data_IF_356763674992
#
_entry.id   IF_356763674992
#
_cell.length_a   1.000
_cell.length_b   1.000
_cell.length_c   1.000
_cell.angle_alpha   90.00
_cell.angle_beta   90.00
_cell.angle_gamma   90.00
#
_symmetry.space_group_name_H-M   'P 1'
#
loop_
_entity.id
_entity.type
_entity.pdbx_description
1 polymer ?
#
# COMPACT_ATOMS: atom_id res chain seq x y z
N UNK A 1 -29.31 9.05 -18.88
CA UNK A 1 -28.13 8.98 -17.73
C UNK A 1 -26.93 10.50 -17.88
N UNK A 2 -26.79 11.14 -17.40
CA UNK A 2 -25.89 12.00 -18.08
C UNK A 2 -24.32 10.80 -17.80
N UNK A 3 -23.59 11.44 -18.59
CA UNK A 3 -21.91 10.58 -19.53
C UNK A 3 -21.25 10.58 -17.92
N UNK A 4 -20.68 10.10 -17.67
CA UNK A 4 -19.61 9.55 -16.76
C UNK A 4 -18.17 9.86 -16.87
N UNK A 5 -17.54 10.09 -16.45
CA UNK A 5 -15.84 10.19 -16.81
C UNK A 5 -15.45 9.93 -15.31
N UNK A 6 -14.20 8.88 -15.58
CA UNK A 6 -13.64 8.21 -14.70
C UNK A 6 -12.36 8.21 -15.39
N UNK A 7 -11.20 8.13 -14.07
CA UNK A 7 -10.12 7.64 -14.21
C UNK A 7 -9.78 6.82 -13.35
N UNK A 8 -8.73 5.65 -13.86
CA UNK A 8 -8.71 4.66 -13.47
C UNK A 8 -7.12 4.70 -13.48
N UNK A 9 -6.13 4.88 -12.12
CA UNK A 9 -4.69 4.76 -11.58
C UNK A 9 -4.40 3.13 -11.29
N UNK A 10 -3.79 2.53 -12.32
CA UNK A 10 -3.45 1.08 -12.45
C UNK A 10 -1.66 1.29 -11.96
N UNK A 11 -1.21 0.96 -10.67
CA UNK A 11 -0.07 1.07 -9.92
C UNK A 11 0.41 -0.70 -10.62
N UNK A 12 0.93 -1.35 -11.45
CA UNK A 12 2.04 -2.24 -10.99
C UNK A 12 2.87 -2.99 -10.68
N UNK A 13 3.67 -3.87 -10.70
CA UNK A 13 4.94 -3.53 -9.94
C UNK A 13 6.66 -3.32 -10.94
N UNK A 14 6.11 -3.26 -12.28
CA UNK A 14 6.80 -2.92 -12.87
C UNK A 14 6.41 -1.65 -13.99
N UNK A 15 5.55 -1.00 -14.18
CA UNK A 15 4.78 -0.16 -14.83
C UNK A 15 3.26 0.88 -14.18
N UNK A 16 3.24 1.72 -14.41
CA UNK A 16 1.71 2.36 -14.18
C UNK A 16 1.67 2.68 -15.11
N UNK A 17 0.16 3.08 -15.27
CA UNK A 17 -1.20 3.66 -16.23
C UNK A 17 -1.95 4.37 -15.51
N UNK A 18 -2.24 5.30 -16.27
CA UNK A 18 -3.73 6.31 -16.06
C UNK A 18 -4.35 6.46 -17.02
N UNK A 19 -5.85 5.58 -16.75
CA UNK A 19 -6.70 5.30 -17.95
C UNK A 19 -8.06 6.32 -17.48
N UNK A 20 -8.49 6.68 -18.84
CA UNK A 20 -9.85 7.52 -18.66
C UNK A 20 -10.83 6.55 -18.93
N UNK A 21 -12.09 6.10 -18.33
CA UNK A 21 -13.15 5.74 -18.94
C UNK A 21 -14.57 6.79 -19.07
N UNK A 22 -14.79 6.34 -20.32
CA UNK A 22 -16.22 7.38 -20.28
C UNK A 22 -17.46 6.53 -20.21
N UNK A 23 -18.47 6.78 -19.68
CA UNK A 23 -19.99 5.53 -19.03
C UNK A 23 -20.94 6.42 -20.02
N UNK A 24 -21.53 6.45 -21.07
CA UNK A 24 -22.88 6.84 -21.55
C UNK A 24 -24.07 6.34 -20.82
N UNK A 25 -24.17 5.43 -19.70
CA UNK A 25 -24.94 4.64 -19.24
C UNK A 25 -25.72 3.07 -20.26
N UNK A 26 -24.97 2.80 -21.01
CA UNK A 26 -24.48 1.68 -21.35
C UNK A 26 -23.17 1.25 -21.99
N UNK A 27 -22.25 1.47 -22.06
CA UNK A 27 -21.37 1.02 -22.69
C UNK A 27 -20.38 2.05 -21.86
N UNK A 28 -19.28 1.83 -21.71
CA UNK A 28 -17.80 1.85 -21.10
C UNK A 28 -16.77 2.15 -22.34
N UNK A 29 -16.38 3.39 -22.57
CA UNK A 29 -14.95 3.35 -23.45
C UNK A 29 -13.62 3.62 -22.63
N UNK A 30 -12.70 2.82 -22.87
CA UNK A 30 -11.27 3.22 -22.17
C UNK A 30 -10.33 4.06 -22.85
N UNK A 31 -9.64 4.83 -22.75
CA UNK A 31 -8.34 5.44 -22.78
C UNK A 31 -7.14 5.43 -22.38
N UNK A 32 -6.02 5.63 -22.74
CA UNK A 32 -5.23 5.26 -21.91
C UNK A 32 -4.23 6.49 -21.58
N UNK A 33 -4.39 7.41 -20.73
CA UNK A 33 -4.09 8.73 -21.20
C UNK A 33 -2.80 8.93 -20.89
N UNK A 34 -1.48 7.93 -19.80
CA UNK A 34 -0.38 8.10 -19.44
C UNK A 34 0.03 6.70 -19.27
N UNK A 35 1.01 6.56 -19.60
CA UNK A 35 2.09 5.22 -18.98
C UNK A 35 3.20 5.55 -18.57
N UNK A 36 3.99 5.00 -17.32
CA UNK A 36 4.85 5.19 -17.07
C UNK A 36 5.58 3.79 -16.19
N UNK A 37 7.45 3.86 -16.32
CA UNK A 37 7.70 3.17 -15.46
C UNK A 37 7.91 2.80 -14.00
N UNK A 38 7.75 1.99 -13.60
CA UNK A 38 7.82 1.59 -11.97
C UNK A 38 9.11 0.36 -11.88
N UNK A 39 9.81 1.33 -11.36
CA UNK A 39 10.65 0.42 -10.78
C UNK A 39 11.61 1.00 -9.74
N UNK A 40 11.75 0.14 -8.75
CA UNK A 40 12.17 -0.41 -7.28
C UNK A 40 13.45 0.65 -7.43
N UNK A 41 13.95 1.39 -6.15
CA UNK A 41 14.93 2.52 -6.12
C UNK A 41 15.58 1.75 -4.30
N UNK A 42 17.41 0.96 -4.88
CA UNK A 42 18.22 0.57 -3.56
C UNK A 42 19.08 1.44 -2.99
N UNK A 43 18.62 2.12 -1.78
CA UNK A 43 19.64 2.63 -1.23
C UNK A 43 20.79 1.95 -0.73
N UNK A 44 21.71 2.07 -0.74
CA UNK A 44 22.70 1.48 0.17
C UNK A 44 23.17 2.58 1.20
N UNK A 45 23.07 1.37 2.54
CA UNK A 45 23.29 2.09 3.81
C UNK A 45 25.25 1.30 4.38
N UNK A 46 25.27 1.72 5.29
CA UNK A 46 26.49 1.16 6.35
C UNK A 46 26.89 0.19 6.30
N UNK A 47 25.65 -0.51 6.27
CA UNK A 47 25.36 -2.14 6.40
C UNK A 47 24.79 -3.13 6.00
N UNK A 48 23.72 -2.03 5.47
CA UNK A 48 22.72 -2.52 4.79
C UNK A 48 22.12 -2.10 3.67
N UNK A 49 21.80 -2.67 2.75
CA UNK A 49 21.01 -2.01 1.65
C UNK A 49 19.53 -2.22 2.03
N UNK A 50 18.66 -1.08 1.59
CA UNK A 50 17.16 -0.82 1.45
C UNK A 50 16.66 -0.98 0.02
N UNK A 51 15.94 -1.88 -0.29
CA UNK A 51 14.93 -1.57 -1.67
C UNK A 51 13.93 -0.48 -1.13
N UNK A 52 13.19 0.43 -1.83
CA UNK A 52 11.87 0.94 -1.52
C UNK A 52 11.56 1.35 -3.04
N UNK A 53 10.00 1.65 -3.06
CA UNK A 53 9.28 2.77 -3.89
C UNK A 53 9.29 3.82 -4.30
N UNK A 54 9.99 4.37 -5.17
CA UNK A 54 10.17 5.80 -5.49
C UNK A 54 8.82 6.28 -5.59
N UNK A 55 7.91 6.42 -4.25
CA UNK A 55 6.59 7.28 -3.93
C UNK A 55 6.66 8.45 -4.43
N UNK A 56 7.66 9.24 -4.69
CA UNK A 56 7.61 10.96 -4.40
C UNK A 56 7.26 11.01 -6.13
N UNK A 57 8.24 9.84 -6.66
CA UNK A 57 8.47 9.98 -8.86
C UNK A 57 6.64 9.09 -8.88
N UNK A 58 6.15 8.32 -8.51
CA UNK A 58 5.06 7.50 -8.86
C UNK A 58 4.11 8.67 -8.20
N UNK A 59 4.01 9.49 -7.37
CA UNK A 59 2.92 10.52 -7.13
C UNK A 59 2.92 11.69 -8.15
N UNK A 60 4.21 11.91 -8.74
CA UNK A 60 4.04 13.06 -9.64
C UNK A 60 3.47 12.59 -11.29
N UNK A 61 3.76 11.03 -11.30
CA UNK A 61 3.26 10.25 -12.22
C UNK A 61 1.74 9.78 -12.56
N UNK A 62 1.07 10.27 -11.47
CA UNK A 62 -0.33 10.08 -10.75
C UNK A 62 -0.70 11.32 -11.43
N UNK A 63 -0.21 12.81 -10.83
CA UNK A 63 -0.92 14.03 -11.19
C UNK A 63 -0.39 14.59 -12.33
N UNK A 64 0.46 14.03 -13.50
CA UNK A 64 0.32 14.28 -14.66
C UNK A 64 -0.30 13.25 -14.95
N UNK A 65 -0.80 12.13 -15.13
CA UNK A 65 -2.35 11.71 -15.76
C UNK A 65 -3.44 11.73 -15.55
N UNK A 66 -3.51 12.36 -13.97
CA UNK A 66 -4.73 13.59 -13.70
C UNK A 66 -4.85 14.61 -14.64
N UNK A 67 -3.56 15.70 -14.57
CA UNK A 67 -3.62 16.43 -15.48
C UNK A 67 -4.25 16.54 -17.27
N UNK A 68 -3.40 15.52 -17.70
CA UNK A 68 -3.47 14.93 -19.17
C UNK A 68 -5.08 14.42 -19.04
N UNK A 69 -5.64 14.40 -18.30
CA UNK A 69 -7.00 13.63 -18.37
C UNK A 69 -7.91 14.81 -18.44
N UNK A 70 -7.28 15.92 -18.29
CA UNK A 70 -8.30 17.54 -18.33
C UNK A 70 -9.52 17.48 -17.10
N UNK A 71 -10.23 18.79 -16.84
CA UNK A 71 -10.67 19.30 -15.77
C UNK A 71 -12.36 18.66 -15.61
N UNK A 72 -12.63 17.68 -16.77
CA UNK A 72 -13.78 17.21 -16.78
C UNK A 72 -13.77 15.57 -16.47
N UNK A 73 -14.07 15.30 -14.41
CA UNK A 73 -13.82 14.12 -14.38
C UNK A 73 -14.56 13.65 -12.61
N UNK A 74 -15.50 13.02 -13.11
CA UNK A 74 -16.31 12.55 -11.68
C UNK A 74 -15.84 11.78 -10.13
N UNK A 75 -14.75 11.39 -10.82
CA UNK A 75 -14.36 10.19 -9.89
C UNK A 75 -12.73 9.84 -10.45
N UNK A 76 -11.89 9.27 -9.03
CA UNK A 76 -10.86 8.61 -9.46
C UNK A 76 -10.89 7.63 -8.82
N UNK A 77 -10.65 5.97 -9.23
CA UNK A 77 -9.93 4.88 -8.12
C UNK A 77 -8.18 4.36 -8.27
N UNK A 78 -7.99 4.36 -7.52
CA UNK A 78 -6.42 3.81 -7.21
C UNK A 78 -6.36 2.45 -7.34
N UNK A 79 -5.32 1.70 -7.90
CA UNK A 79 -5.30 0.30 -7.62
C UNK A 79 -3.42 -0.04 -7.50
N UNK A 80 -3.61 -0.65 -6.88
CA UNK A 80 -1.81 -0.82 -6.44
C UNK A 80 -1.33 -2.22 -6.49
N UNK A 81 -0.30 -2.80 -5.96
CA UNK A 81 -0.28 -4.38 -5.57
C UNK A 81 0.13 -4.07 -4.16
N UNK A 82 -0.74 -5.21 -3.63
CA UNK A 82 -0.71 -5.44 -2.25
C UNK A 82 0.30 -5.79 -1.07
N UNK A 83 0.27 -5.55 0.00
CA UNK A 83 1.28 -5.78 0.74
C UNK A 83 2.00 -4.84 1.51
N UNK A 84 2.50 -3.50 0.63
CA UNK A 84 3.18 -2.22 1.20
C UNK A 84 2.18 -1.13 1.48
N UNK A 85 3.21 -0.75 2.08
CA UNK A 85 2.33 0.49 2.97
C UNK A 85 3.71 1.70 2.90
N UNK A 86 3.19 2.82 3.77
CA UNK A 86 3.81 3.83 3.85
C UNK A 86 3.48 4.44 5.34
N UNK A 87 4.46 4.95 6.27
CA UNK A 87 4.39 5.58 7.53
C UNK A 87 4.00 6.95 7.89
N UNK A 88 3.36 7.33 8.24
CA UNK A 88 3.18 9.06 8.35
C UNK A 88 2.88 9.23 9.72
N UNK A 89 3.73 10.25 10.19
CA UNK A 89 4.23 10.91 11.44
C UNK A 89 2.71 11.98 12.08
N UNK A 90 2.73 12.18 13.19
CA UNK A 90 1.66 13.29 13.46
C UNK A 90 1.40 13.84 12.95
N UNK A 91 2.38 14.85 12.06
CA UNK A 91 1.68 16.07 11.14
C UNK A 91 0.81 15.76 10.27
N UNK A 92 1.27 14.14 9.48
CA UNK A 92 0.59 13.62 8.24
C UNK A 92 1.84 13.73 7.32
N UNK A 93 2.91 13.54 7.30
CA UNK A 93 3.89 13.90 6.65
C UNK A 93 4.57 12.02 6.32
N UNK A 94 4.99 11.75 5.15
CA UNK A 94 5.65 10.35 5.03
C UNK A 94 6.95 10.51 5.89
N UNK A 95 7.32 9.46 6.56
CA UNK A 95 8.34 9.19 7.13
C UNK A 95 9.30 8.75 6.37
N UNK A 96 9.16 7.88 4.83
CA UNK A 96 10.46 7.41 4.15
C UNK A 96 9.59 7.13 3.46
N UNK A 97 10.55 6.84 2.02
CA UNK A 97 9.46 5.86 0.85
C UNK A 97 9.36 4.52 1.23
N UNK A 98 7.92 4.09 1.05
CA UNK A 98 7.64 2.74 1.66
C UNK A 98 8.99 1.80 0.61
N UNK A 99 9.01 0.61 1.93
CA UNK A 99 9.97 -0.50 1.45
C UNK A 99 9.21 -1.59 0.80
N UNK A 100 10.05 -2.07 -0.39
CA UNK A 100 9.41 -2.75 -1.36
C UNK A 100 9.46 -4.31 -1.00
N UNK A 101 8.32 -4.95 -1.17
CA UNK A 101 7.63 -6.28 -0.52
C UNK A 101 8.94 -6.88 -0.51
N UNK A 102 9.82 -6.75 -1.41
CA UNK A 102 10.71 -7.97 -1.98
C UNK A 102 12.20 -7.65 -1.06
N UNK A 103 12.53 -6.35 -0.76
CA UNK A 103 13.58 -6.38 0.56
C UNK A 103 13.44 -7.34 1.50
N UNK A 104 14.85 -7.83 1.91
CA UNK A 104 15.16 -8.80 2.34
C UNK A 104 15.14 -8.77 3.71
N UNK A 105 14.55 -7.45 4.61
CA UNK A 105 14.40 -7.21 5.82
C UNK A 105 13.67 -8.20 6.45
N UNK A 106 12.66 -8.94 5.93
CA UNK A 106 11.46 -9.11 6.24
C UNK A 106 11.95 -11.51 5.98
N UNK A 107 13.41 -11.25 5.77
CA UNK A 107 14.06 -12.68 5.87
C UNK A 107 13.78 -13.43 7.42
N UNK A 108 13.38 -14.58 7.53
CA UNK A 108 13.22 -15.33 8.72
C UNK A 108 12.27 -14.72 9.53
N UNK A 109 11.54 -13.37 9.12
CA UNK A 109 10.47 -13.03 10.13
C UNK A 109 9.25 -13.89 10.30
N UNK A 110 8.98 -14.79 9.57
CA UNK A 110 7.51 -15.87 9.52
C UNK A 110 8.11 -16.75 10.83
N UNK A 111 9.45 -17.20 11.09
CA UNK A 111 10.18 -17.95 12.28
C UNK A 111 9.99 -17.13 13.43
N UNK A 112 9.98 -15.68 13.46
CA UNK A 112 10.48 -15.23 14.16
C UNK A 112 8.76 -14.39 15.03
N UNK A 113 8.33 -14.86 14.23
CA UNK A 113 6.60 -14.46 14.30
C UNK A 113 6.40 -15.52 14.93
N UNK A 114 6.22 -16.85 14.82
CA UNK A 114 5.67 -17.75 15.66
C UNK A 114 6.29 -18.29 17.12
N UNK A 115 7.54 -17.48 17.29
CA UNK A 115 7.35 -17.25 18.55
C UNK A 115 6.12 -16.39 19.59
N UNK A 116 5.37 -15.44 18.91
CA UNK A 116 4.45 -14.31 19.54
C UNK A 116 3.23 -14.96 19.06
N UNK A 117 2.69 -15.56 17.69
CA UNK A 117 1.81 -15.86 17.40
C UNK A 117 1.91 -17.30 17.03
N UNK A 118 0.68 -18.53 17.25
CA UNK A 118 0.60 -19.39 16.46
C UNK A 118 0.53 -19.51 14.89
N UNK A 119 0.92 -20.01 13.95
CA UNK A 119 0.51 -19.87 12.87
C UNK A 119 -0.67 -20.17 12.69
N UNK A 120 -1.10 -21.31 13.36
CA UNK A 120 -2.68 -21.90 12.98
C UNK A 120 -3.46 -20.68 13.48
N UNK A 121 -3.19 -20.46 14.30
CA UNK A 121 -4.45 -18.99 14.64
C UNK A 121 -4.40 -17.90 13.71
N UNK A 122 -2.78 -17.49 13.61
CA UNK A 122 -2.53 -16.12 12.33
C UNK A 122 -3.79 -17.12 11.03
N UNK A 123 -3.74 -17.96 10.95
CA UNK A 123 -3.89 -18.71 9.42
C UNK A 123 -6.13 -18.86 9.52
N UNK A 124 -6.28 -18.98 10.89
CA UNK A 124 -7.98 -19.40 10.94
C UNK A 124 -8.42 -17.95 11.27
N UNK A 125 -7.98 -16.86 11.85
CA UNK A 125 -8.58 -15.61 11.51
C UNK A 125 -8.22 -14.92 10.17
N UNK A 126 -7.15 -15.09 9.72
CA UNK A 126 -7.20 -13.84 8.70
C UNK A 126 -7.08 -14.52 7.34
N UNK A 127 -7.10 -16.12 7.43
CA UNK A 127 -7.39 -17.15 5.78
C UNK A 127 -6.14 -16.22 4.84
N UNK A 128 -5.04 -16.03 5.06
CA UNK A 128 -4.45 -15.70 4.67
C UNK A 128 -3.11 -16.40 3.91
N UNK A 129 -2.43 -17.05 2.97
CA UNK A 129 -1.04 -17.68 2.84
C UNK A 129 0.34 -16.93 3.38
N UNK A 130 0.75 -17.43 4.50
CA UNK A 130 1.90 -17.37 4.52
C UNK A 130 2.69 -17.14 3.89
N UNK A 131 3.28 -15.75 3.29
CA UNK A 131 4.57 -14.99 2.78
C UNK A 131 5.11 -14.10 3.57
N UNK A 132 6.63 -14.26 3.67
CA UNK A 132 7.22 -12.82 4.60
C UNK A 132 7.19 -11.81 4.23
N UNK A 133 6.83 -11.80 2.92
CA UNK A 133 6.22 -10.50 2.30
C UNK A 133 4.61 -9.35 2.84
N UNK A 134 4.19 -10.15 3.31
CA UNK A 134 2.75 -10.20 4.06
C UNK A 134 3.02 -8.85 5.08
N UNK A 135 2.10 -7.57 5.10
CA UNK A 135 2.19 -6.52 6.01
C UNK A 135 2.49 -6.89 7.42
N UNK A 136 1.92 -8.06 7.68
CA UNK A 136 2.32 -8.07 9.39
C UNK A 136 4.06 -8.95 9.68
N UNK A 137 4.77 -9.45 8.50
CA UNK A 137 6.09 -9.87 8.91
C UNK A 137 6.89 -8.63 8.48
N UNK A 138 6.57 -7.68 7.81
CA UNK A 138 7.03 -6.22 7.37
C UNK A 138 6.80 -5.20 8.47
N UNK A 139 6.03 -5.31 8.91
CA UNK A 139 5.80 -4.54 10.37
C UNK A 139 6.84 -4.93 11.78
N UNK A 140 6.89 -6.63 11.65
CA UNK A 140 8.22 -6.88 12.73
C UNK A 140 8.80 -6.47 12.08
N UNK A 141 9.72 -7.22 11.09
CA UNK A 141 10.75 -6.25 10.70
C UNK A 141 11.15 -5.11 11.02
N UNK A 142 9.90 -3.88 10.54
CA UNK A 142 10.42 -2.63 10.66
C UNK A 142 10.66 -2.46 12.05
N UNK A 143 10.24 -2.86 12.96
CA UNK A 143 10.17 -1.96 14.29
C UNK A 143 11.21 -2.87 15.02
N UNK A 144 11.84 -4.07 14.56
CA UNK A 144 13.14 -4.59 15.15
C UNK A 144 14.39 -4.08 14.38
N UNK A 145 14.44 -3.53 13.13
CA UNK A 145 15.36 -2.82 12.55
C UNK A 145 15.66 -1.30 12.47
N UNK A 146 14.15 -0.68 12.62
CA UNK A 146 14.17 0.77 12.23
C UNK A 146 13.17 1.45 13.66
N UNK A 147 13.41 0.77 13.96
CA UNK A 147 12.85 1.31 15.72
C UNK A 147 12.03 2.81 15.89
N UNK A 148 13.24 3.35 15.85
CA UNK A 148 13.35 4.85 15.93
C UNK A 148 12.22 5.32 15.26
N UNK A 149 12.27 4.69 13.49
CA UNK A 149 11.76 5.71 12.50
C UNK A 149 9.98 4.91 12.85
N UNK A 150 10.39 3.94 13.39
CA UNK A 150 8.55 2.84 13.52
C UNK A 150 8.10 3.68 14.60
N UNK A 151 8.59 4.15 15.77
CA UNK A 151 8.32 4.59 16.90
C UNK A 151 7.65 6.58 17.10
N UNK A 152 8.52 6.82 15.68
CA UNK A 152 7.61 8.26 15.20
C UNK A 152 6.36 8.24 14.43
N UNK A 153 6.01 6.86 13.76
CA UNK A 153 4.72 6.39 12.91
C UNK A 153 3.59 6.40 13.61
N UNK A 154 2.82 7.42 13.52
CA UNK A 154 1.32 7.55 14.14
C UNK A 154 0.20 6.63 13.34
N UNK A 155 0.52 6.58 11.96
CA UNK A 155 -0.70 6.00 11.00
C UNK A 155 0.59 5.10 9.93
N UNK A 156 0.05 4.05 9.43
CA UNK A 156 -0.09 2.79 8.45
C UNK A 156 -0.91 3.33 7.78
N UNK A 157 -0.25 3.41 6.17
CA UNK A 157 -1.30 3.85 4.96
C UNK A 157 -1.17 2.69 3.79
N UNK A 158 -1.68 2.05 3.51
CA UNK A 158 -1.68 0.90 2.34
C UNK A 158 -1.50 1.74 1.04
N UNK A 159 -0.59 1.31 -0.01
CA UNK A 159 -0.37 2.03 -1.16
C UNK A 159 -1.29 2.76 -1.87
N UNK A 160 -2.38 2.17 -1.90
CA UNK A 160 -3.76 3.19 -2.83
C UNK A 160 -4.15 4.20 -1.91
N UNK A 161 -4.36 3.52 -0.64
CA UNK A 161 -4.77 4.63 0.33
C UNK A 161 -3.55 5.72 0.46
N UNK A 162 -2.77 5.37 0.59
CA UNK A 162 -1.34 6.93 0.94
C UNK A 162 -1.43 7.38 -0.62
N UNK A 163 -1.51 6.57 -1.86
CA UNK A 163 -2.09 8.09 -3.02
C UNK A 163 -3.23 8.84 -2.86
N UNK A 164 -4.48 8.31 -2.43
CA UNK A 164 -5.55 9.12 -1.63
C UNK A 164 -5.55 9.74 -1.15
N UNK A 165 -4.75 9.84 0.17
CA UNK A 165 -4.45 10.73 0.95
C UNK A 165 -4.00 11.98 0.36
N UNK A 166 -2.44 11.76 -0.19
CA UNK A 166 -2.16 12.74 -0.76
C UNK A 166 -2.39 13.52 -1.92
N UNK A 167 -3.60 12.96 -2.37
CA UNK A 167 -4.63 14.10 -3.21
C UNK A 167 -5.81 14.51 -2.58
N UNK A 168 -6.66 13.83 -1.10
CA UNK A 168 -8.05 14.34 -0.73
C UNK A 168 -7.73 14.82 0.75
N UNK A 169 -6.65 14.35 1.24
CA UNK A 169 -6.12 15.04 2.64
C UNK A 169 -6.66 13.96 3.18
N UNK A 170 -7.18 12.96 3.25
CA UNK A 170 -8.66 12.05 3.96
C UNK A 170 -8.01 10.53 4.20
N UNK A 171 -7.89 9.98 5.50
CA UNK A 171 -7.03 8.69 5.66
C UNK A 171 -8.17 8.06 6.02
N UNK A 172 -7.89 6.90 5.06
CA UNK A 172 -9.01 5.49 4.67
C UNK A 172 -7.99 4.24 5.11
N UNK A 173 -8.94 2.97 5.54
CA UNK A 173 -8.16 1.84 4.76
C UNK A 173 -9.08 1.29 4.26
N UNK A 174 -9.32 1.20 2.99
CA UNK A 174 -9.94 0.02 1.71
C UNK A 174 -9.75 -1.31 2.42
N UNK A 175 -10.48 -2.12 1.82
CA UNK A 175 -10.41 -3.20 2.93
C UNK A 175 -9.84 -4.37 2.14
N UNK A 176 -10.18 -3.97 0.50
CA UNK A 176 -9.63 -5.10 -0.29
C UNK A 176 -8.39 -5.46 -0.34
N UNK A 177 -7.34 -4.50 0.07
CA UNK A 177 -5.83 -3.74 -0.07
C UNK A 177 -5.88 -4.19 1.19
N UNK A 178 -6.42 -4.08 2.04
CA UNK A 178 -6.17 -4.42 3.91
C UNK A 178 -5.89 -5.90 4.26
N UNK A 179 -7.03 -6.67 2.90
CA UNK A 179 -7.09 -8.03 3.23
C UNK A 179 -5.59 -8.60 2.79
N UNK A 180 -5.20 -8.06 2.05
CA UNK A 180 -3.78 -8.57 1.79
C UNK A 180 -2.77 -8.41 2.67
N UNK A 181 -2.63 -7.50 3.78
CA UNK A 181 -2.08 -7.37 5.15
C UNK A 181 -1.24 -8.53 6.19
N UNK A 182 -2.45 -9.74 6.01
CA UNK A 182 -2.40 -10.44 7.28
C UNK A 182 -2.87 -10.00 8.13
N UNK A 183 -3.70 -8.75 8.63
CA UNK A 183 -3.96 -8.13 9.87
C UNK A 183 -5.12 -8.07 10.06
N UNK A 184 -6.07 -8.70 9.27
CA UNK A 184 -7.96 -8.74 9.22
C UNK A 184 -8.61 -10.29 9.85
N UNK A 185 -9.18 -9.75 10.09
CA UNK A 185 -10.47 -10.92 10.54
C UNK A 185 -10.99 -11.24 9.36
N UNK A 186 -10.86 -12.23 8.37
CA UNK A 186 -11.56 -12.84 7.51
C UNK A 186 -13.17 -12.78 7.49
N UNK A 187 -13.53 -13.39 8.45
CA UNK A 187 -14.97 -13.63 9.06
C UNK A 187 -15.77 -12.16 9.60
N UNK A 188 -14.82 -10.99 10.63
CA UNK A 188 -15.33 -9.91 11.47
C UNK A 188 -15.16 -8.78 10.39
N UNK A 189 -14.40 -8.89 9.10
CA UNK A 189 -14.25 -7.89 8.16
C UNK A 189 -13.99 -6.58 9.11
N UNK A 190 -12.68 -7.01 9.91
CA UNK A 190 -12.00 -5.80 11.09
C UNK A 190 -10.83 -6.08 11.05
N UNK A 191 -10.32 -5.39 11.68
CA UNK A 191 -8.88 -5.50 12.25
C UNK A 191 -9.04 -6.39 13.42
N UNK A 192 -8.12 -7.32 13.47
CA UNK A 192 -7.69 -8.71 14.59
C UNK A 192 -6.80 -7.57 15.25
N UNK A 193 -7.67 -7.09 16.44
CA UNK A 193 -7.00 -6.60 17.64
C UNK A 193 -5.59 -7.60 18.55
N UNK A 194 -5.64 -9.00 18.32
CA UNK A 194 -4.72 -9.59 18.82
C UNK A 194 -3.38 -9.69 17.80
N UNK A 195 -4.10 -9.67 16.71
CA UNK A 195 -2.92 -9.68 15.28
C UNK A 195 -2.26 -8.41 15.49
N UNK A 196 -2.83 -7.25 15.57
CA UNK A 196 -2.10 -5.71 15.56
C UNK A 196 -1.42 -5.95 16.27
N UNK A 197 -1.70 -6.20 18.15
CA UNK A 197 -1.03 -6.44 19.22
C UNK A 197 0.56 -7.31 19.14
N UNK A 198 0.25 -8.07 18.42
CA UNK A 198 1.21 -9.19 18.10
C UNK A 198 2.36 -7.94 17.21
N UNK A 199 1.75 -7.66 16.43
CA UNK A 199 2.71 -6.61 15.08
C UNK A 199 3.12 -5.40 16.05
N UNK A 200 2.62 -5.33 17.08
CA UNK A 200 3.12 -4.20 18.08
C UNK A 200 2.61 -2.84 17.58
N UNK A 201 1.46 -2.91 16.95
CA UNK A 201 0.41 -1.61 16.64
C UNK A 201 -0.62 -1.70 17.39
N UNK A 202 -0.95 -0.78 17.77
CA UNK A 202 -2.21 -0.35 18.60
C UNK A 202 -3.37 0.36 17.94
#
# INVERSE_FOLDING_TARGET
MAEKHMLAADFGGSSGRVVKGNFDGNQISLEEIHRFANEPVTLWGKETSVMCWDFLRLFCELKKGILKAGGNTDSIGIDTWGVDYGLLDQSGQLLTNPIHYRDLRTSGMRREAAAQIEESFLYEITGSQFMEINTFYQLLAEKKIRKDLFGMAEQVLFLPDLFGYFLSGERTAEYSIASTSQLLDARGKSWSEEILKAAGIS
#
